data_IF_034453063991
#
_entry.id   IF_034453063991
#
_cell.length_a   1.000
_cell.length_b   1.000
_cell.length_c   1.000
_cell.angle_alpha   90.00
_cell.angle_beta   90.00
_cell.angle_gamma   90.00
#
_symmetry.space_group_name_H-M   'P 1'
#
loop_
_entity.id
_entity.type
_entity.pdbx_description
1 polymer ?
#
# COMPACT_ATOMS: atom_id res chain seq x y z
N UNK A 1 -24.56 12.78 -20.86
CA UNK A 1 -24.18 11.38 -20.90
C UNK A 1 -24.10 11.14 -19.30
N UNK A 2 -25.25 10.82 -19.05
CA UNK A 2 -25.33 10.28 -17.95
C UNK A 2 -24.26 8.70 -17.42
N UNK A 3 -22.69 8.97 -16.80
CA UNK A 3 -22.19 8.33 -17.02
C UNK A 3 -22.34 7.29 -15.55
N UNK A 4 -22.82 6.27 -15.16
CA UNK A 4 -23.38 5.92 -14.02
C UNK A 4 -21.55 5.74 -13.05
N UNK A 5 -21.88 6.64 -12.15
CA UNK A 5 -20.44 6.60 -11.57
C UNK A 5 -20.01 5.65 -10.53
N UNK A 6 -19.90 4.42 -10.66
CA UNK A 6 -20.35 3.11 -9.80
C UNK A 6 -18.71 3.31 -8.68
N UNK A 7 -18.74 3.59 -7.76
CA UNK A 7 -17.66 3.70 -7.10
C UNK A 7 -16.90 2.27 -6.74
N UNK A 8 -17.95 1.34 -6.93
CA UNK A 8 -17.30 -0.07 -7.11
C UNK A 8 -15.75 -0.30 -7.30
N UNK A 9 -15.38 0.48 -8.59
CA UNK A 9 -13.69 0.21 -8.45
C UNK A 9 -12.71 0.84 -7.56
N UNK A 10 -13.22 2.26 -7.62
CA UNK A 10 -12.56 2.94 -6.43
C UNK A 10 -12.39 1.92 -4.83
N UNK A 11 -13.61 1.52 -4.57
CA UNK A 11 -13.69 0.71 -3.50
C UNK A 11 -12.74 -0.64 -3.15
N UNK A 12 -13.02 -1.36 -4.89
CA UNK A 12 -12.08 -2.67 -4.94
C UNK A 12 -10.75 -2.61 -4.46
N UNK A 13 -10.62 -0.92 -5.40
CA UNK A 13 -8.85 -0.99 -5.56
C UNK A 13 -8.30 -0.41 -3.91
N UNK A 14 -8.82 0.12 -3.42
CA UNK A 14 -8.77 0.42 -1.75
C UNK A 14 -8.87 -0.51 -0.96
N UNK A 15 -9.82 -1.60 -1.40
CA UNK A 15 -9.91 -2.57 -0.17
C UNK A 15 -8.24 -3.62 -0.45
N UNK A 16 -8.01 -3.83 -1.87
CA UNK A 16 -7.07 -4.45 -2.18
C UNK A 16 -5.57 -3.97 -1.44
N UNK A 17 -5.48 -2.28 -1.70
CA UNK A 17 -4.32 -1.81 -0.74
C UNK A 17 -4.63 -2.06 0.72
N UNK A 18 -6.07 -2.10 1.45
CA UNK A 18 -6.04 -2.47 3.32
C UNK A 18 -5.94 -3.49 3.43
N UNK A 19 -5.88 -4.28 2.52
CA UNK A 19 -5.48 -5.99 2.79
C UNK A 19 -4.18 -5.98 2.98
N UNK A 20 -3.65 -5.89 1.83
CA UNK A 20 -1.70 -5.61 1.83
C UNK A 20 -1.53 -4.84 3.01
N UNK A 21 -1.62 -3.55 3.15
CA UNK A 21 -1.28 -2.54 4.25
C UNK A 21 -1.33 -3.38 6.14
N UNK A 22 -2.49 -4.30 6.27
CA UNK A 22 -2.73 -4.60 7.19
C UNK A 22 -2.19 -6.08 7.04
N UNK A 23 -2.20 -6.81 6.40
CA UNK A 23 -1.28 -8.12 6.03
C UNK A 23 0.04 -7.72 6.40
N UNK A 24 1.03 -6.61 5.67
CA UNK A 24 2.26 -6.24 6.24
C UNK A 24 2.65 -6.11 7.30
N UNK A 25 1.82 -5.10 7.58
CA UNK A 25 1.08 -3.75 8.79
C UNK A 25 1.35 -4.93 10.22
N UNK A 26 0.27 -6.08 10.28
CA UNK A 26 0.76 -6.85 11.24
C UNK A 26 1.76 -8.21 10.95
N UNK A 27 2.28 -8.18 10.24
CA UNK A 27 3.90 -8.93 10.01
C UNK A 27 4.66 -8.07 10.73
N UNK A 28 4.68 -6.97 10.16
CA UNK A 28 6.03 -5.97 10.71
C UNK A 28 5.99 -5.87 12.47
N UNK A 29 4.59 -5.31 12.72
CA UNK A 29 4.23 -4.59 13.95
C UNK A 29 4.62 -6.31 15.18
N UNK A 30 3.63 -7.85 15.00
CA UNK A 30 3.90 -8.78 15.74
C UNK A 30 4.90 -9.38 15.44
N UNK A 31 5.23 -9.91 14.32
CA UNK A 31 6.10 -11.17 13.87
C UNK A 31 6.77 -10.66 13.19
N UNK A 32 8.25 -9.30 13.05
CA UNK A 32 8.90 -9.24 12.44
C UNK A 32 10.25 -10.11 12.42
N UNK A 33 10.47 -10.87 13.31
CA UNK A 33 11.49 -11.92 12.63
C UNK A 33 10.98 -13.25 11.72
N UNK A 34 9.86 -13.39 11.94
CA UNK A 34 9.46 -14.40 10.59
C UNK A 34 9.82 -13.20 9.35
N UNK A 35 9.44 -12.21 8.89
CA UNK A 35 10.07 -11.65 7.73
C UNK A 35 11.35 -11.34 7.45
N UNK A 36 11.89 -11.53 8.72
CA UNK A 36 13.24 -11.04 8.03
C UNK A 36 14.09 -12.64 8.18
N UNK A 37 13.60 -13.55 8.42
CA UNK A 37 14.02 -14.57 8.58
C UNK A 37 13.56 -14.99 6.68
N UNK A 38 12.61 -14.91 6.78
CA UNK A 38 11.85 -15.37 4.86
C UNK A 38 13.11 -14.13 4.08
N UNK A 39 13.24 -12.96 4.48
CA UNK A 39 14.34 -12.03 3.43
C UNK A 39 15.51 -12.25 3.18
N UNK A 40 15.99 -13.24 4.35
CA UNK A 40 17.40 -14.49 3.45
C UNK A 40 18.67 -12.92 3.65
N UNK A 41 18.34 -11.92 4.03
CA UNK A 41 19.58 -10.75 4.70
C UNK A 41 19.52 -10.67 5.64
N UNK A 42 20.64 -9.54 5.97
CA UNK A 42 20.97 -9.28 7.56
C UNK A 42 19.93 -8.97 8.24
N UNK A 43 20.63 -9.62 9.69
CA UNK A 43 19.74 -9.57 10.96
C UNK A 43 19.39 -7.92 11.05
N UNK A 44 17.68 -7.04 10.85
CA UNK A 44 17.77 -5.62 11.07
C UNK A 44 16.84 -5.81 12.61
N UNK A 45 17.62 -4.67 13.11
CA UNK A 45 16.97 -4.93 14.49
C UNK A 45 15.15 -4.53 14.66
N UNK A 46 14.43 -5.21 15.11
CA UNK A 46 13.36 -5.57 14.99
C UNK A 46 12.51 -4.14 15.62
N UNK A 47 12.83 -3.56 16.49
CA UNK A 47 12.03 -2.23 16.78
C UNK A 47 11.91 -1.49 15.11
N UNK A 48 12.59 -1.21 14.41
CA UNK A 48 12.61 -0.83 13.14
C UNK A 48 11.68 -1.04 12.23
N UNK A 49 11.10 -2.69 12.40
CA UNK A 49 10.03 -2.92 11.64
C UNK A 49 8.45 -2.68 11.81
N UNK A 50 9.02 -2.88 13.68
CA UNK A 50 7.28 -2.10 14.59
C UNK A 50 7.01 -1.46 14.36
N UNK A 51 7.54 -0.49 14.57
CA UNK A 51 7.00 1.44 14.24
C UNK A 51 6.67 1.09 12.84
N UNK A 52 6.67 0.79 11.57
CA UNK A 52 6.34 0.77 9.93
C UNK A 52 5.68 -0.15 10.06
N UNK A 53 5.09 -1.04 10.71
CA UNK A 53 4.48 -2.03 10.90
C UNK A 53 2.91 -1.09 11.28
N UNK A 54 2.88 -0.52 12.12
CA UNK A 54 2.04 -0.04 13.34
C UNK A 54 1.24 1.06 12.20
N UNK A 55 2.60 1.80 11.47
CA UNK A 55 2.00 2.79 10.49
C UNK A 55 1.02 2.35 9.03
N UNK A 56 1.44 0.92 8.50
CA UNK A 56 0.71 0.22 7.74
C UNK A 56 -0.60 -0.05 8.18
N UNK A 57 -0.59 -0.83 9.66
CA UNK A 57 -2.21 -0.88 10.62
C UNK A 57 -3.10 0.06 10.07
N UNK A 58 -2.85 1.53 10.84
CA UNK A 58 -3.31 2.43 10.32
C UNK A 58 -3.45 3.40 9.10
N UNK A 59 -3.16 2.88 8.34
CA UNK A 59 -3.47 3.49 7.08
C UNK A 59 -4.14 2.18 6.65
N UNK A 60 -4.10 1.01 6.45
CA UNK A 60 -5.25 0.09 6.20
C UNK A 60 -6.22 0.19 7.28
N UNK A 61 -6.27 0.58 8.07
CA UNK A 61 -7.99 0.66 8.96
C UNK A 61 -8.46 1.96 8.59
N UNK A 62 -7.73 3.13 7.79
CA UNK A 62 -7.67 4.36 7.33
C UNK A 62 -8.70 4.23 5.39
N UNK A 63 -7.90 3.46 5.06
CA UNK A 63 -8.64 2.73 3.74
C UNK A 63 -9.50 2.12 4.51
N UNK A 64 -9.61 1.21 4.90
CA UNK A 64 -11.53 1.10 5.37
C UNK A 64 -12.93 2.09 5.74
N UNK A 65 -12.15 2.79 6.52
CA UNK A 65 -12.88 4.07 6.86
C UNK A 65 -13.49 4.90 5.45
N UNK A 66 -12.29 5.01 5.00
CA UNK A 66 -12.63 5.39 3.57
C UNK A 66 -13.28 4.91 2.23
N UNK A 67 -13.14 3.95 2.43
CA UNK A 67 -13.79 2.77 1.60
C UNK A 67 -15.46 2.45 1.63
N UNK A 68 -15.85 2.67 3.11
CA UNK A 68 -17.40 2.80 3.52
C UNK A 68 -18.13 4.32 3.07
N UNK A 69 -17.34 5.40 3.24
CA UNK A 69 -17.17 7.02 3.01
C UNK A 69 -16.41 7.59 2.13
N UNK A 70 -16.45 7.28 0.88
CA UNK A 70 -15.32 7.90 0.16
C UNK A 70 -15.37 9.15 0.08
N UNK A 71 -16.65 9.94 0.19
CA UNK A 71 -16.80 11.43 0.15
C UNK A 71 -15.73 12.41 0.78
N UNK A 72 -15.15 13.29 -0.28
CA UNK A 72 -14.29 14.55 0.20
C UNK A 72 -12.71 13.67 0.40
N UNK A 73 -12.89 12.36 0.06
CA UNK A 73 -11.18 11.52 0.64
C UNK A 73 -10.36 11.70 -0.74
N UNK A 74 -10.46 12.82 -1.03
CA UNK A 74 -9.57 12.41 -2.36
C UNK A 74 -8.26 12.61 -2.25
N UNK A 75 -7.56 13.46 -0.88
CA UNK A 75 -6.37 13.69 0.00
C UNK A 75 -5.89 12.15 0.04
N UNK A 76 -6.68 11.52 1.12
CA UNK A 76 -6.23 10.29 1.39
C UNK A 76 -5.71 9.18 0.60
N UNK A 77 -6.75 9.28 -0.79
CA UNK A 77 -6.13 8.25 -1.79
C UNK A 77 -5.02 8.40 -2.60
N UNK A 78 -4.59 10.23 -2.30
CA UNK A 78 -3.72 10.75 -3.49
C UNK A 78 -2.28 10.28 -2.12
N UNK A 79 -2.91 10.23 -1.22
CA UNK A 79 -1.63 10.19 -0.32
C UNK A 79 -0.79 8.62 0.08
N UNK A 80 -2.08 7.53 -0.14
CA UNK A 80 -1.89 6.37 -0.19
C UNK A 80 -1.29 6.13 -1.87
N UNK A 81 -1.79 6.68 -2.78
CA UNK A 81 -1.39 5.96 -4.25
C UNK A 81 0.35 6.67 -4.07
N UNK A 82 0.54 8.00 -3.46
CA UNK A 82 1.76 8.03 -3.76
C UNK A 82 2.49 7.10 -2.92
N UNK A 83 2.38 6.68 -1.25
CA UNK A 83 2.92 5.87 -0.80
C UNK A 83 3.54 4.20 -1.49
N UNK A 84 2.43 4.04 -2.04
CA UNK A 84 2.82 2.87 -2.91
C UNK A 84 3.75 2.98 -3.90
N UNK A 85 3.47 3.96 -4.71
CA UNK A 85 4.49 4.71 -5.69
C UNK A 85 5.89 4.65 -4.97
N UNK A 86 6.36 5.50 -4.28
CA UNK A 86 7.83 5.42 -3.62
C UNK A 86 8.35 4.33 -2.74
N UNK A 87 7.09 3.49 -1.65
CA UNK A 87 7.45 2.36 -1.62
C UNK A 87 8.38 1.36 -2.83
N UNK A 88 7.21 0.96 -3.86
CA UNK A 88 7.43 0.52 -4.49
C UNK A 88 8.82 0.45 -5.62
N UNK A 89 9.19 2.02 -5.86
CA UNK A 89 10.52 2.49 -6.42
C UNK A 89 11.60 1.97 -5.47
N UNK A 90 11.20 2.40 -4.03
CA UNK A 90 12.26 2.03 -2.86
C UNK A 90 12.57 0.32 -3.62
N UNK A 91 11.73 -0.07 -3.53
CA UNK A 91 12.04 -1.79 -3.69
C UNK A 91 12.39 -2.25 -4.49
N UNK A 92 12.39 -1.45 -5.98
CA UNK A 92 13.05 -1.87 -7.46
C UNK A 92 14.00 -1.26 -6.90
N UNK A 93 15.01 -0.33 -6.29
CA UNK A 93 15.93 0.13 -6.66
C UNK A 93 16.79 -1.34 -5.17
N UNK A 94 15.99 -1.86 -4.27
CA UNK A 94 16.61 -2.73 -3.47
C UNK A 94 16.78 -4.02 -4.30
N UNK A 95 16.10 -4.04 -5.35
CA UNK A 95 15.71 -4.84 -6.17
C UNK A 95 17.09 -5.03 -7.12
N UNK A 96 17.17 -3.80 -7.79
CA UNK A 96 18.65 -4.09 -8.51
C UNK A 96 19.99 -3.84 -7.62
N UNK A 97 20.09 -3.80 -6.45
CA UNK A 97 21.26 -3.76 -5.47
C UNK A 97 20.93 -4.60 -4.78
N UNK A 98 20.55 -5.61 -4.77
CA UNK A 98 20.09 -6.74 -3.77
C UNK A 98 21.43 -7.45 -3.14
N UNK A 99 21.58 -7.40 -1.97
CA UNK A 99 22.31 -8.19 -1.38
C UNK A 99 22.73 -9.62 -1.45
N UNK A 100 24.19 -10.19 -1.75
CA UNK A 100 24.16 -11.39 -1.41
C UNK A 100 23.84 -12.39 -0.44
N UNK A 101 23.06 -13.63 -0.73
CA UNK A 101 22.32 -13.94 0.20
C UNK A 101 20.84 -14.05 0.38
N UNK A 102 20.21 -12.82 -0.09
CA UNK A 102 18.78 -12.16 0.39
C UNK A 102 18.00 -13.00 -0.55
N UNK A 103 17.08 -12.86 -0.48
CA UNK A 103 15.45 -14.03 -1.22
C UNK A 103 14.92 -12.81 -2.26
N UNK A 104 15.47 -12.98 -3.60
CA UNK A 104 15.30 -12.06 -4.49
C UNK A 104 13.38 -11.79 -4.81
N UNK A 105 12.80 -13.28 -4.79
CA UNK A 105 11.16 -12.69 -4.17
C UNK A 105 10.83 -11.98 -3.38
N UNK A 106 11.23 -11.91 -2.35
CA UNK A 106 10.58 -11.45 -1.04
C UNK A 106 10.78 -9.34 -1.56
N UNK A 107 11.47 -9.21 -2.47
CA UNK A 107 11.77 -7.85 -2.85
C UNK A 107 10.95 -7.88 -3.47
N UNK A 108 11.18 -8.82 -5.21
CA UNK A 108 10.44 -8.26 -6.49
C UNK A 108 9.11 -8.43 -6.46
N UNK A 109 8.41 -9.21 -5.27
CA UNK A 109 7.00 -9.66 -5.35
C UNK A 109 6.37 -8.46 -4.39
N UNK A 110 7.05 -7.92 -3.53
CA UNK A 110 5.72 -6.62 -3.20
C UNK A 110 6.59 -5.46 -3.81
N UNK A 111 7.60 -5.41 -4.15
CA UNK A 111 7.92 -4.18 -5.28
C UNK A 111 6.65 -4.23 -6.72
N UNK A 112 6.74 -5.21 -7.07
CA UNK A 112 5.67 -5.56 -8.56
C UNK A 112 4.26 -4.85 -7.93
N UNK A 113 3.85 -5.41 -6.45
CA UNK A 113 2.84 -5.40 -6.47
C UNK A 113 1.85 -3.73 -5.83
N UNK A 114 3.57 -2.97 -5.31
CA UNK A 114 3.23 -2.22 -4.99
C UNK A 114 2.90 -1.12 -5.85
N UNK A 115 3.58 -1.41 -6.90
CA UNK A 115 3.55 -0.53 -8.60
C UNK A 115 2.46 -0.25 -9.60
N UNK A 116 1.72 -1.83 -9.17
CA UNK A 116 0.47 -2.43 -9.42
C UNK A 116 -0.63 -1.45 -8.95
N UNK A 117 -0.72 -1.54 -7.89
CA UNK A 117 -1.66 -1.00 -6.65
C UNK A 117 -1.73 0.67 -6.69
N UNK A 118 -0.68 1.50 -6.63
CA UNK A 118 -0.36 2.77 -7.55
C UNK A 118 -1.29 3.33 -8.77
N UNK A 119 -0.70 2.18 -9.62
CA UNK A 119 -1.51 2.70 -11.03
C UNK A 119 -2.91 2.51 -10.68
N UNK A 120 -3.43 1.60 -10.12
CA UNK A 120 -5.15 1.31 -9.62
C UNK A 120 -5.13 2.17 -9.26
N UNK A 121 -4.50 2.75 -8.13
CA UNK A 121 -5.21 3.72 -7.17
C UNK A 121 -5.33 5.34 -8.17
N UNK A 122 -4.56 5.37 -8.57
CA UNK A 122 -4.15 6.59 -9.75
C UNK A 122 -5.44 6.50 -10.61
N UNK A 123 -5.46 5.11 -11.32
CA UNK A 123 -6.73 5.31 -12.55
C UNK A 123 -8.11 5.60 -11.48
N UNK A 124 -8.30 4.60 -10.54
CA UNK A 124 -9.86 4.56 -9.66
C UNK A 124 -9.40 5.95 -8.83
N UNK A 125 -8.95 6.61 -8.51
CA UNK A 125 -9.07 8.33 -8.07
C UNK A 125 -9.24 8.84 -9.62
N UNK A 126 -9.10 8.97 -10.66
CA UNK A 126 -9.40 10.09 -12.26
C UNK A 126 -10.84 9.08 -12.36
N UNK A 127 -11.10 8.06 -12.50
CA UNK A 127 -12.74 7.74 -12.14
C UNK A 127 -13.71 8.24 -11.66
N UNK A 128 -12.91 8.37 -10.06
CA UNK A 128 -14.26 8.70 -9.06
C UNK A 128 -13.79 10.23 -8.56
N UNK A 129 -13.27 11.12 -9.90
CA UNK A 129 -12.77 12.29 -9.01
C UNK A 129 -14.27 13.21 -8.29
N UNK A 130 -15.13 13.03 -8.76
CA UNK A 130 -16.30 13.54 -8.56
C UNK A 130 -16.75 13.60 -7.28
N UNK A 131 -16.41 11.86 -6.61
CA UNK A 131 -16.91 11.56 -5.41
C UNK A 131 -16.32 11.86 -4.20
N UNK A 132 -14.60 12.04 -5.04
CA UNK A 132 -13.58 12.80 -4.19
C UNK A 132 -13.40 14.31 -3.73
N UNK A 133 -13.93 14.80 -4.71
CA UNK A 133 -14.03 16.16 -4.63
C UNK A 133 -15.14 16.35 -3.46
N UNK A 134 -14.46 18.15 -2.51
CA UNK A 134 -15.44 18.69 -2.07
C UNK A 134 -16.18 18.89 -3.20
N UNK A 135 -17.05 19.34 -2.15
CA UNK A 135 -19.00 20.44 -3.28
C UNK A 135 -18.11 21.80 -2.65
N UNK A 136 -17.09 22.67 -3.40
CA UNK A 136 -17.41 24.27 -2.90
C UNK A 136 -18.07 24.16 -4.68
#
# INVERSE_FOLDING_TARGET
MTENKNPLFLKVVILIYAIVALVYGLCFLFVPDFLVNMSGGEPVFHGWLRWSGGVCVGLGIGSLMVMRNPKNQGIFVTTIALATLLAGLALVYAWIFIEEGANVWFTALPSILLLVISGLLWWSRQNSKDILKSDQ
#
